data_IF_531729424264
#
_entry.id   IF_531729424264
#
_cell.length_a   1.000
_cell.length_b   1.000
_cell.length_c   1.000
_cell.angle_alpha   90.00
_cell.angle_beta   90.00
_cell.angle_gamma   90.00
#
_symmetry.space_group_name_H-M   'P 1'
#
loop_
_entity.id
_entity.type
_entity.pdbx_description
1 polymer ?
#
# COMPACT_ATOMS: atom_id res chain seq x y z
N UNK A 1 -20.58 -0.84 -17.42
CA UNK A 1 -18.80 0.13 -17.60
C UNK A 1 -18.08 -1.38 -18.28
N UNK A 2 -18.29 -0.90 -19.58
CA UNK A 2 -17.64 -1.76 -20.53
C UNK A 2 -16.12 -1.71 -20.66
N UNK A 3 -15.68 -1.12 -20.16
CA UNK A 3 -13.91 -1.24 -19.75
C UNK A 3 -13.19 -2.91 -19.20
N UNK A 4 -12.43 -3.04 -19.97
CA UNK A 4 -11.41 -4.16 -19.60
C UNK A 4 -10.81 -3.73 -18.18
N UNK A 5 -10.87 -4.68 -17.31
CA UNK A 5 -10.71 -4.46 -15.51
C UNK A 5 -8.60 -3.68 -16.14
N UNK A 6 -8.17 -2.40 -15.46
CA UNK A 6 -6.98 -1.92 -15.01
C UNK A 6 -5.96 -3.01 -15.48
N UNK A 7 -5.24 -3.00 -16.24
CA UNK A 7 -3.88 -3.62 -16.10
C UNK A 7 -3.35 -3.89 -14.68
N UNK A 8 -2.40 -4.74 -14.30
CA UNK A 8 -1.71 -4.90 -12.75
C UNK A 8 -1.15 -3.53 -12.89
N UNK A 9 -0.53 -3.19 -14.06
CA UNK A 9 0.36 -1.75 -13.53
C UNK A 9 -0.22 -0.78 -13.03
N UNK A 10 -1.62 -0.51 -13.84
CA UNK A 10 -2.00 0.43 -13.91
C UNK A 10 -2.60 0.55 -11.80
N UNK A 11 -3.13 -0.69 -11.83
CA UNK A 11 -3.51 -1.07 -10.20
C UNK A 11 -2.87 -0.61 -9.29
N UNK A 12 -1.59 -1.26 -9.56
CA UNK A 12 0.04 -1.01 -8.80
C UNK A 12 0.30 0.91 -8.81
N UNK A 13 0.20 1.53 -9.42
CA UNK A 13 0.35 2.70 -9.72
C UNK A 13 -0.65 3.71 -9.00
N UNK A 14 -1.89 3.04 -8.97
CA UNK A 14 -2.97 4.35 -8.92
C UNK A 14 -3.85 3.59 -7.99
N UNK A 15 -4.17 1.71 -7.56
CA UNK A 15 -5.55 1.77 -6.85
C UNK A 15 -4.79 0.88 -5.66
N UNK A 16 -3.75 0.41 -5.47
CA UNK A 16 -2.71 -0.09 -4.69
C UNK A 16 -1.46 0.45 -3.97
N UNK A 17 -1.44 -0.29 -2.81
CA UNK A 17 0.01 -0.02 -2.25
C UNK A 17 0.83 -1.03 -2.27
N UNK A 18 1.63 -1.57 -3.32
CA UNK A 18 2.32 -2.20 -3.13
C UNK A 18 3.57 -1.88 -3.90
N UNK A 19 4.79 -2.30 -3.36
CA UNK A 19 5.89 -1.68 -3.60
C UNK A 19 7.21 -2.01 -2.23
N UNK A 20 8.01 -1.66 -2.70
CA UNK A 20 9.26 -1.15 -1.81
C UNK A 20 8.88 -0.42 -0.31
N UNK A 21 9.49 -0.47 0.67
CA UNK A 21 8.79 0.51 2.16
C UNK A 21 8.64 1.64 2.00
N UNK A 22 10.18 1.98 0.68
CA UNK A 22 10.22 4.09 0.28
C UNK A 22 8.94 4.04 -0.69
N UNK A 23 9.04 3.47 -1.38
CA UNK A 23 7.71 3.58 -2.37
C UNK A 23 6.13 3.54 -1.74
N UNK A 24 5.89 3.13 -0.62
CA UNK A 24 4.63 2.70 0.22
C UNK A 24 5.10 3.83 0.85
N UNK A 25 5.80 4.98 1.39
CA UNK A 25 5.90 5.56 2.39
C UNK A 25 5.51 7.13 1.27
N UNK A 26 6.67 6.98 -0.24
CA UNK A 26 6.56 8.17 -0.88
C UNK A 26 4.52 8.36 -1.15
N UNK A 27 3.53 7.21 -1.15
CA UNK A 27 2.56 7.36 -1.47
C UNK A 27 1.73 7.63 -0.37
N UNK A 28 1.85 7.63 0.52
CA UNK A 28 1.17 7.61 2.13
C UNK A 28 1.49 9.38 2.24
N UNK A 29 2.83 9.87 1.77
CA UNK A 29 3.05 11.25 2.17
C UNK A 29 2.43 12.13 1.38
N UNK A 30 2.47 11.71 0.28
CA UNK A 30 1.66 12.52 -0.94
C UNK A 30 0.08 12.24 -0.72
N UNK A 31 -0.70 11.31 -0.01
CA UNK A 31 -1.84 11.64 0.62
C UNK A 31 -2.07 12.26 1.99
N UNK A 32 -1.12 12.73 2.61
CA UNK A 32 -0.92 13.31 4.27
C UNK A 32 -0.80 15.01 3.16
N UNK A 33 -0.25 14.96 2.33
CA UNK A 33 0.33 16.38 1.38
C UNK A 33 -1.00 17.05 1.42
N UNK A 34 -2.29 16.33 0.70
CA UNK A 34 -3.49 16.43 0.55
C UNK A 34 -4.38 16.24 1.53
N UNK A 35 -3.71 16.57 3.01
CA UNK A 35 -4.96 16.86 4.21
C UNK A 35 -5.52 15.05 4.31
N UNK A 36 -4.96 14.27 4.03
CA UNK A 36 -5.52 13.10 4.75
C UNK A 36 -4.81 12.60 5.69
N UNK A 37 -5.20 12.60 7.11
CA UNK A 37 -4.96 12.48 8.27
C UNK A 37 -4.89 11.04 9.08
N UNK A 38 -5.63 10.13 8.15
CA UNK A 38 -5.58 8.57 8.48
C UNK A 38 -6.00 7.58 7.33
N UNK A 39 -4.69 6.93 7.33
CA UNK A 39 -4.54 5.93 6.41
C UNK A 39 -5.26 4.68 6.62
N UNK A 40 -6.41 3.81 6.48
CA UNK A 40 -6.59 2.52 6.93
C UNK A 40 -5.84 1.94 5.82
N UNK A 41 -5.10 0.77 6.60
CA UNK A 41 -4.43 -0.24 5.58
C UNK A 41 -4.73 -1.87 5.77
N UNK A 42 -5.42 -2.38 4.61
CA UNK A 42 -5.83 -3.58 4.84
C UNK A 42 -4.69 -4.64 4.22
N UNK A 43 -3.99 -5.79 4.33
CA UNK A 43 -2.89 -6.34 4.20
C UNK A 43 -3.40 -7.34 3.71
N UNK A 44 -4.50 -8.19 4.21
CA UNK A 44 -5.35 -9.48 3.34
C UNK A 44 -5.82 -9.41 2.48
N UNK A 45 -5.21 -9.70 1.69
CA UNK A 45 -6.07 -9.56 -0.44
C UNK A 45 -5.93 -11.26 -0.27
N UNK A 46 -7.03 -11.77 -0.61
CA UNK A 46 -7.55 -12.96 -0.51
C UNK A 46 -6.63 -13.70 -1.88
N UNK A 47 -5.89 -14.80 -1.34
CA UNK A 47 -4.67 -15.69 -1.90
C UNK A 47 -3.73 -15.55 -1.27
N UNK A 48 -3.41 -14.55 -0.65
CA UNK A 48 -2.21 -14.42 -0.10
C UNK A 48 -1.76 -15.10 0.62
N UNK A 49 -1.02 -15.95 1.62
CA UNK A 49 -0.47 -16.57 2.70
C UNK A 49 -0.46 -16.17 3.83
N UNK A 50 -0.79 -16.28 5.38
CA UNK A 50 -0.63 -15.89 6.63
C UNK A 50 0.72 -15.27 6.62
N UNK A 51 1.67 -15.82 6.93
CA UNK A 51 3.06 -15.88 7.02
C UNK A 51 3.78 -14.66 5.79
N UNK A 52 2.92 -14.79 4.69
CA UNK A 52 3.47 -13.52 3.69
C UNK A 52 2.96 -11.98 4.35
N UNK A 53 1.58 -12.46 4.77
CA UNK A 53 0.66 -11.17 5.30
C UNK A 53 1.70 -10.44 6.65
N UNK A 54 1.72 -11.16 7.55
CA UNK A 54 2.63 -10.69 8.86
C UNK A 54 3.59 -10.22 8.51
N UNK A 55 4.85 -10.98 7.69
CA UNK A 55 5.55 -10.70 6.81
C UNK A 55 5.70 -8.74 6.34
N UNK A 56 4.68 -8.72 5.65
CA UNK A 56 4.50 -7.81 5.30
C UNK A 56 3.70 -6.63 6.11
N UNK A 57 3.09 -6.59 7.45
CA UNK A 57 2.65 -5.83 8.31
C UNK A 57 3.95 -5.69 9.44
N UNK A 58 4.94 -6.40 9.47
CA UNK A 58 6.45 -6.18 9.93
C UNK A 58 7.15 -5.48 9.06
N UNK A 59 7.39 -5.25 7.66
CA UNK A 59 7.93 -4.58 7.05
C UNK A 59 7.43 -3.18 7.16
N UNK A 60 6.04 -3.18 7.17
CA UNK A 60 4.97 -1.81 7.27
C UNK A 60 5.65 -1.30 8.73
N UNK A 61 5.36 -1.92 9.74
CA UNK A 61 5.58 -1.53 10.75
C UNK A 61 7.35 -0.86 11.16
N UNK A 62 8.02 -1.72 10.57
CA UNK A 62 9.90 -1.87 10.75
C UNK A 62 10.28 -0.50 9.80
N UNK A 63 9.96 -0.39 9.21
CA UNK A 63 10.64 0.25 7.57
C UNK A 63 9.78 1.32 7.14
N UNK A 64 8.18 1.30 7.10
CA UNK A 64 7.28 2.35 6.22
C UNK A 64 7.39 3.26 7.60
N UNK A 65 6.41 2.31 8.60
CA UNK A 65 6.30 3.75 9.92
C UNK A 65 7.14 5.22 9.82
N UNK A 66 8.75 5.12 10.37
CA UNK A 66 9.79 5.62 10.02
C UNK A 66 9.47 6.86 9.55
N UNK A 67 9.58 6.69 8.13
CA UNK A 67 9.23 7.29 6.90
C UNK A 67 8.02 8.59 6.73
N UNK A 68 7.32 8.04 7.64
CA UNK A 68 6.35 8.99 7.46
C UNK A 68 5.61 9.73 9.17
N UNK A 69 5.94 8.88 9.86
CA UNK A 69 5.55 9.71 11.16
C UNK A 69 5.76 11.02 11.18
#
# INVERSE_FOLDING_TARGET
RDELPPDYEYIRNNRAFIGTPEEIAEKILRLKSKGITYFGCNFAMGGLGQDEIVQSMRLFHSKVRPLID
#
